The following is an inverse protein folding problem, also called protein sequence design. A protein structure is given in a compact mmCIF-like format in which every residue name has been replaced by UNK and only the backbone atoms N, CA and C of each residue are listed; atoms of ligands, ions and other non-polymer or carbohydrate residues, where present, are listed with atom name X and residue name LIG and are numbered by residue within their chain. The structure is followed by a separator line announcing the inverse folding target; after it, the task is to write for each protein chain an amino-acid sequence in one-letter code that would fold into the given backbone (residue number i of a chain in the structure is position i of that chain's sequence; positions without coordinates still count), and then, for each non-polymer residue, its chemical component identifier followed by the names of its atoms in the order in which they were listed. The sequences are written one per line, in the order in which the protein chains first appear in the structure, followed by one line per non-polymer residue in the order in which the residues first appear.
data_IF_387253950560
#
_entry.id   IF_387253950560
#
_cell.length_a   1.000
_cell.length_b   1.000
_cell.length_c   1.000
_cell.angle_alpha   90.00
_cell.angle_beta   90.00
_cell.angle_gamma   90.00
#
_symmetry.space_group_name_H-M   'P 1'
#
loop_
_entity.id
_entity.type
_entity.pdbx_description
1 polymer ?
#
# COMPACT_ATOMS: atom_id res chain seq x y z
N UNK A 1 1.18 -7.03 -36.89
CA UNK A 1 0.17 -7.40 -36.19
C UNK A 1 0.83 -8.06 -35.08
N UNK A 2 1.87 -7.58 -33.89
CA UNK A 2 2.09 -8.55 -32.85
C UNK A 2 1.09 -7.97 -32.02
N UNK A 3 -0.46 -8.72 -31.86
CA UNK A 3 -0.76 -8.98 -29.98
C UNK A 3 0.41 -9.17 -29.27
N UNK A 4 0.82 -8.34 -29.28
CA UNK A 4 1.77 -8.25 -27.65
C UNK A 4 0.75 -8.01 -26.40
N UNK A 5 -0.07 -9.56 -26.31
CA UNK A 5 -0.89 -9.13 -24.87
C UNK A 5 0.12 -8.63 -24.08
N UNK A 6 -0.87 -7.90 -23.28
CA UNK A 6 -0.31 -7.33 -22.13
C UNK A 6 -0.08 -8.06 -20.99
N UNK A 7 -0.85 -9.47 -21.10
CA UNK A 7 -0.60 -10.31 -20.30
C UNK A 7 0.37 -11.64 -20.79
N UNK A 8 1.10 -12.36 -19.74
CA UNK A 8 1.50 -13.67 -20.45
C UNK A 8 0.01 -14.65 -21.02
N UNK A 9 0.42 -15.49 -21.77
CA UNK A 9 0.21 -16.96 -22.22
C UNK A 9 0.74 -17.95 -21.37
N UNK A 10 -0.35 -18.29 -19.93
CA UNK A 10 0.48 -19.72 -18.96
C UNK A 10 -0.37 -20.57 -19.32
N UNK A 11 0.00 -22.13 -19.32
CA UNK A 11 -0.30 -23.59 -19.57
C UNK A 11 -0.97 -23.37 -18.34
N UNK A 12 -0.52 -23.35 -16.90
CA UNK A 12 -0.73 -24.40 -15.76
C UNK A 12 -0.70 -22.67 -14.82
N UNK A 13 -1.80 -23.12 -13.81
CA UNK A 13 -1.40 -22.55 -12.78
C UNK A 13 0.06 -21.93 -11.94
N UNK A 14 0.24 -22.87 -11.68
CA UNK A 14 1.68 -22.37 -11.40
C UNK A 14 2.89 -21.71 -11.99
N UNK A 15 2.31 -21.83 -13.07
CA UNK A 15 3.22 -20.53 -14.13
C UNK A 15 2.85 -19.47 -13.38
N UNK A 16 2.38 -19.14 -13.17
CA UNK A 16 1.46 -17.67 -12.57
C UNK A 16 1.84 -17.03 -11.69
N UNK A 17 2.80 -17.58 -10.97
CA UNK A 17 4.06 -17.21 -9.91
C UNK A 17 5.38 -17.33 -10.79
N UNK A 18 5.82 -17.55 -12.20
CA UNK A 18 7.04 -18.01 -12.73
C UNK A 18 6.90 -16.83 -12.52
N UNK A 19 8.28 -15.84 -12.63
CA UNK A 19 9.08 -14.97 -12.92
C UNK A 19 9.46 -14.21 -14.76
N UNK A 20 9.87 -15.73 -14.66
CA UNK A 20 10.76 -15.40 -16.73
C UNK A 20 9.46 -15.59 -17.30
N UNK A 21 8.36 -16.27 -17.16
CA UNK A 21 7.12 -15.83 -17.83
C UNK A 21 5.84 -14.78 -17.62
N UNK A 22 5.95 -14.58 -16.64
CA UNK A 22 5.17 -13.68 -16.05
C UNK A 22 5.35 -12.18 -15.41
N UNK A 23 7.03 -11.99 -15.39
CA UNK A 23 7.35 -10.85 -15.46
C UNK A 23 8.96 -10.35 -16.27
N UNK A 24 9.32 -11.27 -16.61
CA UNK A 24 10.69 -10.87 -17.59
C UNK A 24 10.77 -10.61 -18.71
N UNK A 25 9.41 -11.08 -19.40
CA UNK A 25 9.37 -10.48 -20.56
C UNK A 25 8.75 -9.07 -20.94
N UNK A 26 8.07 -8.45 -19.73
CA UNK A 26 8.02 -7.20 -19.71
C UNK A 26 8.19 -6.20 -19.41
N UNK A 27 9.77 -6.68 -19.01
CA UNK A 27 10.71 -5.67 -17.94
C UNK A 27 10.53 -4.43 -19.15
N UNK A 28 11.02 -4.73 -20.46
CA UNK A 28 11.20 -3.71 -21.78
C UNK A 28 10.29 -2.77 -21.58
N UNK A 29 8.81 -2.97 -21.48
CA UNK A 29 8.02 -1.89 -20.97
C UNK A 29 8.32 -0.96 -20.01
N UNK A 30 8.90 -1.24 -18.50
CA UNK A 30 9.54 -0.47 -17.68
C UNK A 30 10.38 0.72 -18.18
N UNK A 31 11.42 0.40 -19.00
CA UNK A 31 11.95 1.67 -19.88
C UNK A 31 11.40 2.66 -20.92
N UNK A 32 10.51 1.99 -21.56
CA UNK A 32 9.90 2.69 -22.30
C UNK A 32 8.44 3.73 -21.61
N UNK A 33 7.92 3.26 -20.99
CA UNK A 33 6.75 3.97 -20.28
C UNK A 33 7.03 5.71 -20.14
N UNK A 34 8.40 5.54 -19.32
CA UNK A 34 8.41 7.22 -19.16
C UNK A 34 8.57 7.71 -20.61
N UNK A 35 9.34 7.79 -21.71
CA UNK A 35 8.77 8.58 -22.70
C UNK A 35 7.30 8.46 -23.40
N UNK A 36 6.87 7.31 -23.50
CA UNK A 36 5.37 7.16 -23.32
C UNK A 36 4.63 7.76 -22.92
N UNK A 37 4.54 7.78 -21.76
CA UNK A 37 3.59 9.01 -20.85
C UNK A 37 4.19 10.47 -21.07
N UNK A 38 5.90 11.29 -21.18
CA UNK A 38 5.70 12.25 -21.52
C UNK A 38 5.14 12.91 -22.90
N UNK A 39 5.53 11.59 -23.65
CA UNK A 39 4.88 12.09 -25.29
C UNK A 39 3.36 12.10 -25.35
N UNK A 40 2.49 11.33 -24.29
CA UNK A 40 0.94 11.13 -24.19
C UNK A 40 0.47 12.61 -23.97
N UNK A 41 1.42 13.13 -22.62
CA UNK A 41 1.21 14.51 -21.86
C UNK A 41 0.97 15.39 -22.62
N UNK A 42 1.74 15.85 -24.28
CA UNK A 42 1.46 16.64 -24.99
C UNK A 42 0.49 16.46 -26.20
N UNK A 43 0.00 15.44 -26.47
CA UNK A 43 -1.31 15.11 -27.21
C UNK A 43 -2.54 15.71 -27.10
N UNK A 44 -3.10 15.98 -27.64
CA UNK A 44 -4.81 16.76 -27.77
C UNK A 44 -5.68 15.38 -27.12
N UNK A 45 -5.35 14.47 -27.54
CA UNK A 45 -6.41 12.97 -26.84
C UNK A 45 -5.78 11.79 -25.81
N UNK A 46 -5.47 12.89 -24.66
CA UNK A 46 -4.30 12.13 -23.52
C UNK A 46 -5.05 11.13 -22.79
N UNK A 47 -6.39 11.33 -22.84
CA UNK A 47 -7.01 10.50 -22.04
C UNK A 47 -6.86 9.01 -22.53
N UNK A 48 -7.65 9.27 -23.81
CA UNK A 48 -7.82 7.74 -25.05
C UNK A 48 -6.72 7.54 -24.86
N UNK A 49 -5.64 7.39 -25.41
CA UNK A 49 -3.89 7.73 -25.54
C UNK A 49 -2.98 6.85 -24.32
N UNK A 50 -3.82 7.53 -22.65
CA UNK A 50 -2.87 6.51 -21.58
C UNK A 50 -4.37 6.09 -21.39
N UNK A 51 -5.69 5.54 -21.43
CA UNK A 51 -5.96 4.75 -21.24
C UNK A 51 -5.87 3.29 -22.11
N UNK A 52 -5.31 3.37 -23.24
CA UNK A 52 -4.61 2.36 -24.30
C UNK A 52 -3.07 1.84 -23.74
N UNK A 53 -2.64 2.90 -22.83
CA UNK A 53 -0.92 2.25 -22.91
C UNK A 53 -1.26 1.50 -21.65
N UNK A 54 -2.54 2.48 -20.34
CA UNK A 54 -2.93 1.82 -19.43
C UNK A 54 -3.11 -0.30 -19.52
N UNK A 55 -4.32 -0.36 -20.73
CA UNK A 55 -4.80 -1.64 -20.74
C UNK A 55 -3.80 -2.42 -21.61
N UNK A 56 -3.11 -2.08 -22.15
CA UNK A 56 -2.04 -2.63 -23.22
C UNK A 56 -0.15 -2.71 -22.41
N UNK A 57 -0.18 -2.10 -21.12
CA UNK A 57 0.96 -2.76 -20.22
C UNK A 57 0.85 -3.78 -19.61
N UNK A 58 1.79 -4.95 -19.20
CA UNK A 58 1.49 -5.23 -17.91
C UNK A 58 1.47 -4.63 -16.78
N UNK A 59 0.09 -5.23 -15.95
CA UNK A 59 -0.34 -4.85 -14.60
C UNK A 59 0.83 -4.53 -13.73
N UNK A 60 1.79 -5.19 -13.84
CA UNK A 60 2.61 -5.28 -12.62
C UNK A 60 3.59 -4.64 -12.95
N UNK A 61 4.01 -4.30 -14.23
CA UNK A 61 4.83 -3.66 -14.59
C UNK A 61 4.12 -1.87 -14.88
N UNK A 62 3.33 -2.06 -14.94
CA UNK A 62 2.17 -0.45 -14.29
C UNK A 62 2.81 -0.26 -13.06
N UNK A 63 2.40 -1.15 -12.32
CA UNK A 63 2.34 -1.33 -10.22
C UNK A 63 3.46 -0.76 -10.03
N UNK A 64 4.93 -1.65 -10.47
CA UNK A 64 6.13 -1.13 -10.70
C UNK A 64 6.80 0.62 -11.01
N UNK A 65 5.96 1.02 -11.89
CA UNK A 65 6.61 1.59 -12.82
C UNK A 65 6.00 3.12 -11.73
N UNK A 66 4.50 3.10 -11.38
CA UNK A 66 4.31 4.09 -10.23
C UNK A 66 4.84 4.07 -8.37
N UNK A 67 5.20 3.08 -8.40
CA UNK A 67 6.25 2.99 -7.28
C UNK A 67 7.49 3.47 -7.35
N UNK A 68 7.80 3.23 -8.43
CA UNK A 68 9.60 3.77 -8.42
C UNK A 68 8.87 5.27 -8.93
N UNK A 69 7.92 6.13 -9.71
CA UNK A 69 7.67 7.55 -9.98
C UNK A 69 7.17 7.91 -8.78
N UNK A 70 7.02 7.27 -7.72
CA UNK A 70 6.55 7.62 -6.19
C UNK A 70 7.66 8.27 -5.80
N UNK A 71 8.88 7.64 -5.78
CA UNK A 71 10.21 7.81 -4.98
C UNK A 71 10.92 8.96 -4.77
N UNK A 72 11.17 9.56 -5.74
CA UNK A 72 11.51 10.96 -5.95
C UNK A 72 10.83 12.01 -5.44
N UNK A 73 8.95 11.75 -5.60
CA UNK A 73 8.02 12.89 -4.77
C UNK A 73 8.56 13.07 -3.25
N UNK A 74 8.21 11.29 -3.10
CA UNK A 74 9.01 10.71 -1.45
C UNK A 74 10.48 11.63 -1.40
N UNK A 75 11.29 11.51 -1.77
CA UNK A 75 12.62 12.30 -1.54
C UNK A 75 12.85 13.93 -1.78
N UNK A 76 11.95 14.32 -2.79
CA UNK A 76 11.62 16.02 -2.50
C UNK A 76 10.99 16.46 -1.53
N UNK A 77 9.75 15.68 -1.19
CA UNK A 77 9.01 15.81 -0.13
C UNK A 77 9.48 15.96 1.03
N UNK A 78 10.19 14.74 1.44
CA UNK A 78 11.09 14.89 2.85
C UNK A 78 12.29 15.69 2.93
N UNK A 79 13.09 16.43 1.99
CA UNK A 79 13.86 17.17 2.02
C UNK A 79 13.63 18.51 2.34
N UNK A 80 12.51 18.79 1.50
CA UNK A 80 12.18 20.32 1.79
C UNK A 80 11.52 20.36 2.80
N UNK A 81 10.80 19.47 3.61
CA UNK A 81 10.07 19.29 4.93
C UNK A 81 10.80 19.38 6.17
N UNK A 82 12.17 18.62 5.71
CA UNK A 82 12.94 17.91 6.68
C UNK A 82 12.21 16.92 7.24
N UNK A 83 11.66 15.81 6.98
CA UNK A 83 10.59 15.35 7.43
C UNK A 83 10.55 14.09 6.60
N UNK A 84 10.75 12.67 7.37
CA UNK A 84 11.48 11.44 6.24
C UNK A 84 10.44 11.13 6.82
N UNK A 85 9.03 11.17 7.30
CA UNK A 85 7.51 10.43 7.11
C UNK A 85 7.14 10.24 5.94
N UNK A 86 7.25 10.76 4.94
CA UNK A 86 6.12 11.24 4.17
C UNK A 86 5.66 9.77 3.32
N UNK A 87 6.52 8.60 3.43
CA UNK A 87 6.00 7.35 2.99
C UNK A 87 4.87 6.95 4.49
N UNK A 88 5.13 6.81 5.45
CA UNK A 88 4.39 6.59 6.35
C UNK A 88 3.36 7.15 6.07
N UNK A 89 2.93 8.48 5.91
CA UNK A 89 1.82 9.00 5.52
C UNK A 89 0.71 8.37 4.57
N UNK A 90 1.72 7.48 3.74
CA UNK A 90 0.88 6.71 2.39
C UNK A 90 1.08 5.29 2.79
N UNK A 91 1.85 4.66 3.84
CA UNK A 91 1.76 3.37 3.87
C UNK A 91 0.67 2.55 4.10
N UNK A 92 -0.41 3.33 4.56
CA UNK A 92 -1.90 3.01 4.79
C UNK A 92 -2.67 2.93 3.67
N UNK A 93 -2.40 3.35 2.72
CA UNK A 93 -3.53 3.82 1.72
C UNK A 93 -2.76 2.97 0.30
N UNK A 94 -1.41 3.05 -0.10
CA UNK A 94 -0.68 2.89 -1.42
C UNK A 94 -0.97 0.93 -1.51
N UNK A 95 -0.71 0.26 -0.39
CA UNK A 95 -1.37 -1.43 -0.44
C UNK A 95 -2.74 -1.76 -0.73
N UNK A 96 -3.69 -0.56 -0.52
CA UNK A 96 -5.06 -0.76 -1.39
C UNK A 96 -5.32 -0.24 -2.67
N UNK A 97 -4.65 0.92 -2.82
CA UNK A 97 -4.35 1.45 -4.38
C UNK A 97 -3.56 0.57 -5.25
N UNK A 98 -2.88 -0.48 -5.26
CA UNK A 98 -2.00 -0.89 -6.24
C UNK A 98 -2.82 -2.47 -6.05
N UNK A 99 -3.90 -2.70 -5.05
CA UNK A 99 -4.96 -3.73 -5.26
C UNK A 99 -5.80 -3.29 -5.94
N UNK A 100 -6.33 -1.94 -5.88
CA UNK A 100 -7.80 -1.57 -6.47
C UNK A 100 -6.75 -1.30 -8.31
N UNK A 101 -5.56 -1.19 -8.23
CA UNK A 101 -5.08 -0.88 -9.54
C UNK A 101 -5.16 -2.07 -10.54
N UNK A 102 -4.85 -3.28 -9.94
CA UNK A 102 -4.76 -5.01 -10.26
C UNK A 102 -6.21 -5.07 -10.37
N UNK A 103 -7.17 -4.71 -9.85
CA UNK A 103 -8.75 -5.07 -10.31
C UNK A 103 -9.00 -4.29 -11.29
N UNK A 104 -8.96 -2.54 -11.27
CA UNK A 104 -9.24 -1.61 -12.36
C UNK A 104 -8.72 -2.62 -13.67
N UNK A 105 -7.70 -3.04 -13.85
CA UNK A 105 -6.76 -3.60 -15.09
C UNK A 105 -7.92 -4.79 -15.41
N UNK A 106 -8.43 -5.31 -14.46
CA UNK A 106 -8.95 -6.77 -14.76
C UNK A 106 -10.40 -6.19 -14.99
N UNK A 107 -11.45 -5.40 -14.26
CA UNK A 107 -12.43 -5.21 -15.06
C UNK A 107 -12.56 -4.56 -16.06
N UNK A 108 -11.28 -3.99 -16.56
CA UNK A 108 -11.58 -2.78 -17.91
C UNK A 108 -11.01 -3.48 -19.23
N UNK A 109 -10.03 -4.61 -18.63
CA UNK A 109 -10.01 -5.80 -19.85
C UNK A 109 -11.11 -7.10 -19.77
N UNK A 110 -12.09 -6.96 -19.17
CA UNK A 110 -13.15 -8.09 -19.16
C UNK A 110 -12.52 -9.55 -18.06
N UNK A 111 -11.88 -9.41 -17.30
CA UNK A 111 -11.41 -10.30 -17.04
C UNK A 111 -12.11 -10.73 -15.72
N UNK A 112 -11.97 -12.22 -15.20
CA UNK A 112 -12.84 -12.27 -14.11
C UNK A 112 -12.27 -11.68 -12.39
N UNK A 113 -13.01 -11.47 -11.37
CA UNK A 113 -12.81 -10.39 -10.78
C UNK A 113 -13.34 -10.89 -9.85
N UNK A 114 -13.73 -11.99 -9.24
CA UNK A 114 -14.89 -12.33 -7.73
C UNK A 114 -13.78 -12.47 -6.54
N UNK A 115 -12.58 -13.40 -6.85
CA UNK A 115 -11.73 -13.10 -5.73
C UNK A 115 -10.86 -11.54 -5.70
N UNK A 116 -10.99 -11.12 -6.63
CA UNK A 116 -9.59 -9.89 -6.78
C UNK A 116 -10.62 -9.01 -5.85
N UNK A 117 -11.56 -8.77 -6.53
CA UNK A 117 -12.58 -7.59 -5.26
C UNK A 117 -12.79 -8.07 -4.36
N UNK A 118 -12.79 -9.28 -3.37
CA UNK A 118 -12.77 -9.81 -1.70
C UNK A 118 -11.01 -8.87 -1.44
N UNK A 119 -10.20 -9.42 -2.00
CA UNK A 119 -9.23 -8.60 -2.11
C UNK A 119 -8.82 -7.19 -2.01
N UNK A 120 -9.58 -6.47 -2.51
CA UNK A 120 -9.58 -5.17 -3.05
C UNK A 120 -10.88 -4.55 -1.35
N UNK A 121 -12.01 -4.98 -1.09
CA UNK A 121 -12.39 -5.21 -0.07
C UNK A 121 -11.85 -4.98 1.26
N UNK A 122 -11.36 -6.18 1.15
CA UNK A 122 -10.52 -6.29 2.53
C UNK A 122 -9.50 -5.41 2.81
N UNK A 123 -8.42 -5.19 1.63
CA UNK A 123 -7.52 -4.44 1.62
C UNK A 123 -7.95 -2.40 1.71
N UNK A 124 -9.21 -2.55 1.54
CA UNK A 124 -9.81 -0.94 1.53
C UNK A 124 -10.29 -1.02 3.20
N UNK A 125 -10.58 -1.89 3.57
CA UNK A 125 -11.58 -1.92 4.89
C UNK A 125 -10.22 -1.55 6.09
N UNK A 126 -8.98 -2.61 5.31
CA UNK A 126 -7.93 -2.97 6.42
C UNK A 126 -6.78 -1.23 6.29
N UNK A 127 -6.58 -0.99 5.19
CA UNK A 127 -6.45 0.63 4.99
C UNK A 127 -6.74 1.71 5.42
N UNK A 128 -8.45 1.89 5.77
CA UNK A 128 -9.22 2.70 5.77
C UNK A 128 -9.05 2.75 7.46
N UNK A 129 -8.73 1.95 8.38
CA UNK A 129 -8.68 1.22 9.57
C UNK A 129 -7.26 1.98 10.28
N UNK A 130 -6.52 1.82 9.40
CA UNK A 130 -5.29 2.39 9.73
C UNK A 130 -4.94 3.68 9.41
N UNK A 131 -5.51 4.09 8.42
CA UNK A 131 -5.34 5.25 7.73
C UNK A 131 -6.21 6.07 8.81
N UNK A 132 -7.36 5.75 9.50
CA UNK A 132 -8.43 6.54 10.52
C UNK A 132 -7.36 6.64 11.83
N UNK A 133 -6.91 5.98 12.15
CA UNK A 133 -5.89 5.78 13.64
C UNK A 133 -5.03 6.17 13.18
N UNK A 134 -4.36 6.21 12.63
CA UNK A 134 -2.54 7.72 12.09
C UNK A 134 -3.46 8.44 11.99
N UNK A 135 -4.36 9.51 10.83
CA UNK A 135 -5.12 10.22 11.60
C UNK A 135 -5.66 10.81 12.57
N UNK A 136 -5.98 10.11 13.36
CA UNK A 136 -6.73 10.30 15.20
C UNK A 136 -5.47 10.58 15.76
N UNK A 137 -4.45 9.76 15.55
CA UNK A 137 -3.19 10.07 16.31
C UNK A 137 -2.16 11.41 16.05
N UNK A 138 -2.98 12.33 14.92
CA UNK A 138 -2.30 13.43 14.20
C UNK A 138 -1.44 13.78 13.23
N UNK A 139 -0.91 11.87 12.83
CA UNK A 139 -0.04 12.12 11.63
C UNK A 139 -0.29 12.48 10.58
N UNK A 140 -1.02 13.27 10.40
CA UNK A 140 -1.34 13.88 8.85
C UNK A 140 -1.12 15.48 9.95
N UNK A 141 -0.63 15.67 10.68
CA UNK A 141 -0.86 17.60 10.90
C UNK A 141 0.79 17.65 10.67
N UNK A 142 1.25 18.92 10.17
CA UNK A 142 2.26 19.57 9.55
C UNK A 142 3.78 19.45 10.44
N UNK A 143 4.56 18.75 10.33
CA UNK A 143 5.55 18.70 11.47
C UNK A 143 5.88 17.24 11.90
N UNK A 144 4.56 16.72 12.03
CA UNK A 144 4.26 15.38 12.72
C UNK A 144 5.62 14.62 11.98
N UNK A 145 6.61 13.97 12.75
CA UNK A 145 7.72 13.21 12.48
C UNK A 145 7.66 11.99 13.37
N UNK A 146 7.80 10.48 12.88
CA UNK A 146 7.90 9.66 13.65
C UNK A 146 9.30 9.75 14.19
N UNK A 147 9.10 10.02 15.56
CA UNK A 147 10.55 10.07 16.77
C UNK A 147 11.87 9.02 16.53
N UNK A 148 11.21 7.97 15.96
CA UNK A 148 12.60 7.30 15.45
C UNK A 148 13.63 7.64 14.71
N UNK A 149 13.52 8.77 13.91
CA UNK A 149 13.79 9.42 12.59
C UNK A 149 15.37 10.22 13.42
N UNK A 150 14.72 11.06 14.28
CA UNK A 150 15.70 11.67 15.33
C UNK A 150 16.77 11.29 16.15
N UNK A 151 16.52 10.15 16.60
CA UNK A 151 17.56 9.12 17.19
C UNK A 151 18.60 8.73 16.04
N UNK A 152 18.18 8.15 14.81
CA UNK A 152 18.68 8.15 13.42
C UNK A 152 19.56 9.01 12.98
N UNK A 153 19.01 10.17 12.95
CA UNK A 153 19.67 10.83 12.45
C UNK A 153 20.54 11.80 13.20
N UNK A 154 20.52 11.56 14.91
CA UNK A 154 21.72 11.55 15.90
C UNK A 154 22.79 11.37 15.39
N UNK A 155 22.67 9.61 14.99
CA UNK A 155 23.39 8.79 15.25
C UNK A 155 24.35 8.39 13.40
N UNK A 156 23.48 8.73 12.50
CA UNK A 156 24.39 8.74 11.19
C UNK A 156 24.73 9.83 10.54
N UNK A 157 24.24 11.13 11.27
CA UNK A 157 24.56 12.60 10.95
C UNK A 157 23.60 13.17 9.52
N UNK A 158 23.94 14.00 8.88
CA UNK A 158 23.17 14.92 7.59
C UNK A 158 23.45 13.54 6.29
N UNK A 159 24.45 13.27 5.88
CA UNK A 159 25.21 12.62 4.90
C UNK A 159 24.34 11.24 4.70
N UNK A 160 24.41 10.42 5.79
CA UNK A 160 24.24 9.38 6.30
C UNK A 160 22.66 9.36 5.49
N UNK A 161 21.81 10.23 6.65
CA UNK A 161 20.56 10.34 6.35
C UNK A 161 20.54 10.42 5.04
N UNK A 162 20.55 11.15 4.19
CA UNK A 162 20.23 11.46 2.88
C UNK A 162 20.54 10.21 1.94
N UNK A 163 21.42 9.63 2.21
CA UNK A 163 21.64 8.25 1.50
C UNK A 163 20.48 7.41 2.27
N UNK A 164 20.34 7.44 3.18
CA UNK A 164 19.25 6.67 3.98
C UNK A 164 17.96 6.98 3.21
N UNK A 165 17.99 8.02 3.14
CA UNK A 165 16.48 8.74 2.36
C UNK A 165 16.51 7.92 1.16
N UNK A 166 17.53 8.40 0.14
CA UNK A 166 17.33 8.14 -1.07
C UNK A 166 17.14 6.17 -1.48
N UNK A 167 17.85 5.94 -0.83
CA UNK A 167 18.23 4.21 -1.10
C UNK A 167 16.83 3.73 -0.05
N UNK A 168 16.45 3.39 1.32
CA UNK A 168 15.27 2.97 1.63
C UNK A 168 14.51 3.63 2.30
N UNK A 169 14.40 5.32 2.33
CA UNK A 169 12.83 5.39 2.99
C UNK A 169 12.74 5.69 1.74
N UNK A 170 12.84 6.57 0.57
CA UNK A 170 12.03 7.32 -0.52
C UNK A 170 11.70 5.68 -1.57
N UNK A 171 13.26 5.20 -1.93
CA UNK A 171 13.05 3.98 -2.69
C UNK A 171 12.45 2.39 -2.75
N UNK A 172 13.01 1.92 -1.60
CA UNK A 172 13.08 0.52 -1.23
C UNK A 172 11.54 0.22 -0.41
N UNK A 173 11.22 1.42 0.36
CA UNK A 173 9.39 1.13 1.29
C UNK A 173 9.08 1.84 0.22
N UNK A 174 8.74 2.22 -1.29
CA UNK A 174 7.41 2.43 -2.16
C UNK A 174 7.53 1.10 -2.73
N UNK A 175 8.99 0.60 -2.92
CA UNK A 175 8.85 -0.33 -3.93
C UNK A 175 8.17 -1.88 -2.56
N UNK A 176 8.57 -1.58 -1.62
CA UNK A 176 7.87 -2.67 -0.74
C UNK A 176 6.82 -2.57 -0.33
N UNK A 177 6.12 -1.53 -0.58
CA UNK A 177 4.25 -1.32 -0.55
C UNK A 177 3.80 -1.94 -1.73
N UNK A 178 4.51 -1.63 -2.99
CA UNK A 178 3.95 -2.35 -3.91
C UNK A 178 4.48 -4.19 -3.84
N UNK A 179 5.19 -4.56 -3.82
CA UNK A 179 5.99 -5.94 -3.35
C UNK A 179 4.69 -6.36 -2.66
N UNK A 180 4.48 -6.13 -1.44
CA UNK A 180 3.25 -6.94 -0.66
C UNK A 180 2.05 -6.72 -1.17
N UNK A 181 1.68 -6.38 -2.13
CA UNK A 181 0.24 -6.64 -3.14
C UNK A 181 0.57 -7.53 -4.36
N UNK A 182 1.89 -8.05 -4.74
CA UNK A 182 1.91 -8.64 -5.88
C UNK A 182 1.28 -10.04 -5.96
N UNK A 183 0.87 -10.89 -4.92
CA UNK A 183 -0.50 -11.72 -4.97
C UNK A 183 -1.39 -11.27 -5.30
N UNK A 184 -1.91 -10.18 -5.21
CA UNK A 184 -3.20 -9.80 -5.98
C UNK A 184 -3.42 -9.78 -7.54
N UNK A 185 -1.69 -9.85 -8.02
CA UNK A 185 -1.59 -10.10 -9.65
C UNK A 185 -1.65 -11.64 -9.85
N UNK A 186 -1.05 -12.35 -9.31
CA UNK A 186 -0.94 -13.76 -8.83
C UNK A 186 -2.62 -14.53 -9.44
N UNK A 187 -3.21 -13.78 -8.20
CA UNK A 187 -4.38 -14.00 -8.01
C UNK A 187 -5.72 -13.49 -9.56
N UNK A 188 -5.20 -12.54 -9.68
CA UNK A 188 -5.62 -11.88 -11.23
C UNK A 188 -5.76 -12.93 -12.10
N UNK A 189 -3.84 -13.50 -12.31
CA UNK A 189 -3.20 -14.28 -13.44
C UNK A 189 -4.20 -16.00 -13.45
N UNK A 190 -3.95 -15.88 -12.22
CA UNK A 190 -5.04 -17.33 -11.95
C UNK A 190 -6.82 -17.59 -12.35
N UNK A 191 -7.18 -16.55 -12.22
CA UNK A 191 -8.80 -16.24 -12.68
C UNK A 191 -9.01 -16.52 -13.97
N UNK A 192 -8.30 -16.24 -14.51
CA UNK A 192 -7.50 -16.79 -16.02
C UNK A 192 -8.01 -17.80 -16.24
N UNK A 193 -7.94 -18.91 -15.65
CA UNK A 193 -7.79 -20.67 -15.55
C UNK A 193 -9.39 -20.94 -15.62
N UNK A 194 -9.68 -22.42 -15.96
CA UNK A 194 -11.55 -22.96 -15.65
C UNK A 194 -11.10 -23.03 -14.15
N UNK A 195 -12.49 -22.64 -13.87
CA UNK A 195 -12.80 -22.34 -12.15
C UNK A 195 -11.96 -21.42 -11.12
N UNK A 196 -10.86 -21.18 -11.67
CA UNK A 196 -9.87 -20.19 -10.98
C UNK A 196 -10.17 -19.14 -10.20
N UNK A 197 -11.68 -18.28 -10.68
CA UNK A 197 -12.00 -17.21 -10.33
C UNK A 197 -13.45 -17.75 -9.10
N UNK A 198 -13.59 -18.85 -9.00
CA UNK A 198 -14.69 -19.52 -8.34
C UNK A 198 -14.03 -19.40 -6.84
N UNK A 199 -14.70 -18.79 -5.74
CA UNK A 199 -14.97 -18.78 -4.75
C UNK A 199 -15.00 -20.56 -4.42
N UNK A 200 -13.99 -21.20 -3.47
CA UNK A 200 -14.06 -22.46 -2.82
C UNK A 200 -14.21 -21.86 -1.42
N UNK A 201 -14.63 -23.14 -0.78
CA UNK A 201 -14.99 -22.99 0.74
C UNK A 201 -13.62 -21.97 1.28
N UNK A 202 -12.67 -22.40 1.36
CA UNK A 202 -10.91 -21.77 1.85
C UNK A 202 -11.17 -20.64 1.56
N UNK A 203 -11.50 -19.84 0.21
CA UNK A 203 -11.61 -18.58 -0.11
C UNK A 203 -12.86 -17.71 0.96
N UNK A 204 -13.56 -18.16 0.87
CA UNK A 204 -14.90 -17.85 1.64
C UNK A 204 -14.02 -17.71 3.23
N UNK A 205 -13.79 -18.85 3.61
CA UNK A 205 -13.93 -18.78 4.97
C UNK A 205 -12.64 -17.98 5.31
N UNK A 206 -11.41 -18.25 4.78
CA UNK A 206 -10.68 -16.99 5.09
C UNK A 206 -10.65 -15.72 4.31
N UNK A 207 -11.20 -15.31 3.65
CA UNK A 207 -11.97 -13.46 3.73
C UNK A 207 -13.11 -13.17 4.76
N UNK A 208 -13.32 -14.31 5.41
CA UNK A 208 -14.64 -14.09 6.67
C UNK A 208 -14.02 -13.83 7.96
N UNK A 209 -12.66 -14.83 8.11
CA UNK A 209 -11.82 -14.68 9.30
C UNK A 209 -11.06 -13.60 9.26
N UNK A 210 -10.93 -12.78 7.87
CA UNK A 210 -9.89 -11.74 7.89
C UNK A 210 -10.77 -10.37 8.47
N UNK A 211 -11.69 -10.41 7.85
CA UNK A 211 -12.75 -9.47 8.15
C UNK A 211 -13.09 -9.55 9.61
N UNK A 212 -13.07 -10.26 10.38
CA UNK A 212 -13.74 -10.98 11.40
C UNK A 212 -12.37 -9.94 12.24
N UNK A 213 -11.13 -10.35 12.02
CA UNK A 213 -9.87 -9.76 12.49
C UNK A 213 -9.77 -8.18 12.42
N UNK A 214 -10.30 -7.92 11.51
CA UNK A 214 -10.53 -6.35 11.00
C UNK A 214 -11.53 -5.76 12.42
N UNK A 215 -12.23 -6.66 12.73
CA UNK A 215 -13.27 -5.97 13.77
C UNK A 215 -12.67 -6.07 15.08
N UNK A 216 -12.15 -6.77 15.11
CA UNK A 216 -11.10 -7.66 16.39
C UNK A 216 -10.01 -6.40 16.83
N UNK A 217 -9.46 -5.77 15.75
CA UNK A 217 -8.68 -4.81 15.61
C UNK A 217 -9.02 -3.27 15.82
N UNK A 218 -10.02 -3.18 14.66
CA UNK A 218 -11.06 -2.13 15.21
C UNK A 218 -11.19 -1.72 17.12
N UNK A 219 -11.84 -3.03 17.61
CA UNK A 219 -11.83 -2.49 18.91
C UNK A 219 -10.49 -2.35 20.05
N UNK A 220 -9.88 -3.44 19.34
CA UNK A 220 -8.18 -3.06 19.95
C UNK A 220 -7.47 -1.89 19.92
N UNK A 221 -7.67 -1.26 18.52
CA UNK A 221 -7.36 0.17 18.11
C UNK A 221 -8.14 1.22 19.66
N UNK A 222 -9.67 1.18 19.48
CA UNK A 222 -10.13 1.98 20.18
C UNK A 222 -10.26 1.62 21.77
N UNK A 223 -9.63 0.66 22.69
CA UNK A 223 -9.13 0.63 23.85
C UNK A 223 -7.63 0.90 24.11
N UNK A 224 -7.25 0.88 23.03
CA UNK A 224 -5.78 1.27 23.24
C UNK A 224 -5.68 3.06 23.52
N UNK A 225 -6.71 3.64 22.20
CA UNK A 225 -6.70 4.90 22.32
C UNK A 225 -7.73 5.15 23.12
N UNK A 226 -8.38 4.96 23.90
CA UNK A 226 -8.82 5.19 25.15
C UNK A 226 -8.25 5.18 26.41
N UNK A 227 -7.19 4.25 26.55
CA UNK A 227 -6.13 4.47 27.43
C UNK A 227 -5.39 5.08 27.69
N UNK A 228 -4.44 5.71 25.94
CA UNK A 228 -3.91 6.83 25.82
C UNK A 228 -4.25 7.64 25.79
N UNK A 229 -5.39 8.24 25.77
CA UNK A 229 -5.99 9.59 26.24
C UNK A 229 -5.80 9.82 27.25
N UNK A 230 -6.71 8.61 28.39
CA UNK A 230 -6.64 8.76 29.61
C UNK A 230 -5.60 9.03 30.52
N UNK A 231 -4.53 8.10 29.83
CA UNK A 231 -2.85 8.35 30.21
C UNK A 231 -2.17 9.76 30.36
N UNK A 232 -2.53 10.36 28.87
CA UNK A 232 -1.80 11.54 28.83
C UNK A 232 -2.82 12.82 29.64
N UNK A 233 -4.07 12.80 29.77
CA UNK A 233 -4.37 14.08 30.59
C UNK A 233 -3.87 13.55 32.05
N UNK A 234 -3.91 12.28 32.19
CA UNK A 234 -3.27 12.03 33.88
C UNK A 234 -2.28 12.19 34.05
N UNK A 235 -1.05 12.21 33.21
CA UNK A 235 0.55 13.08 33.01
C UNK A 235 0.39 14.30 33.24
N UNK A 236 -0.77 15.32 32.58
CA UNK A 236 -0.87 16.54 32.63
C UNK A 236 -1.16 17.26 34.38
N UNK A 237 -2.16 16.29 34.68
CA UNK A 237 -2.66 16.94 35.69
C UNK A 237 -2.68 16.09 36.96
N UNK A 238 -1.79 15.22 36.94
CA UNK A 238 -1.63 14.11 37.93
C UNK A 238 -2.81 13.23 38.71
N UNK A 239 -3.77 13.55 38.29
CA UNK A 239 -5.00 13.34 38.38
C UNK A 239 -5.92 12.16 37.23
N UNK A 240 -6.26 11.20 38.02
CA UNK A 240 -6.93 10.24 37.13
C UNK A 240 -8.45 10.82 36.42
N UNK A 241 -8.34 11.07 35.56
CA UNK A 241 -9.79 11.95 34.77
C UNK A 241 -10.76 11.06 35.30
N UNK A 242 -12.08 12.13 35.70
CA UNK A 242 -13.18 11.79 36.21
C UNK A 242 -14.20 10.85 35.53
N UNK A 243 -14.83 9.67 35.90
CA UNK A 243 -15.41 8.91 34.78
C UNK A 243 -14.55 7.65 33.83
N UNK A 244 -13.62 8.16 33.80
CA UNK A 244 -12.23 6.73 33.59
C UNK A 244 -12.56 5.44 33.99
N UNK A 245 -12.38 4.84 33.10
CA UNK A 245 -12.63 2.98 33.41
C UNK A 245 -11.40 2.50 34.26
N UNK A 246 -10.05 3.40 33.82
CA UNK A 246 -8.73 3.10 34.44
C UNK A 246 -8.22 3.40 35.79
N UNK A 247 -7.49 2.85 36.46
CA UNK A 247 -7.30 3.23 37.77
C UNK A 247 -5.53 4.12 37.98
N UNK A 248 -5.19 4.73 38.62
CA UNK A 248 -4.24 5.09 38.86
C UNK A 248 -2.89 3.78 38.69
N UNK A 249 -2.90 3.09 39.59
CA UNK A 249 -2.13 1.39 39.14
C UNK A 249 -2.07 1.17 37.20
N UNK A 250 -3.08 1.08 36.79
CA UNK A 250 -3.45 1.03 35.63
C UNK A 250 -2.68 1.70 34.80
N UNK A 251 -2.73 3.12 35.07
CA UNK A 251 -1.88 4.52 34.18
C UNK A 251 -0.36 4.19 34.51
N UNK A 252 0.43 3.82 35.54
CA UNK A 252 1.20 4.27 35.80
C UNK A 252 2.20 2.57 35.31
N UNK A 253 1.66 1.65 35.16
CA UNK A 253 1.75 0.45 35.17
C UNK A 253 2.17 -0.09 33.48
N UNK A 254 1.14 1.08 32.61
CA UNK A 254 0.78 0.78 31.15
C UNK A 254 -0.10 0.10 30.14
N UNK A 255 -0.11 0.25 29.22
CA UNK A 255 -1.06 -0.64 28.50
C UNK A 255 -1.13 -2.36 28.26
N UNK A 256 -1.90 -3.14 28.91
CA UNK A 256 -2.01 -4.25 28.60
C UNK A 256 -2.85 -4.98 27.67
#
# INVERSE_FOLDING_TARGET
MASILSLPVLKDVSECADFSLTVQPYIHQLYSLPSQVASIASSDSKLDALSALYLNTNPLITGLFISLALAPIFLVLSEINRNYSQVDRLWSILPGAYVAHFAAFAHLNGLPTQKLDNVLVFSTMWGARLTYNFWRKGGYQIGNEDYRWEVVKARIGPVGMFVLNVVFISTIQSILLFAITTPAYILMLTSRFPGGDKMDIFDIVFSRVLMALILVEVFADQQQWNYQQAKAAYLKTAKVPQGSQYTQEDLDRGFV
#
